data_IF_428359931482
#
_entry.id   IF_428359931482
#
_cell.length_a   1.000
_cell.length_b   1.000
_cell.length_c   1.000
_cell.angle_alpha   90.00
_cell.angle_beta   90.00
_cell.angle_gamma   90.00
#
_symmetry.space_group_name_H-M   'P 1'
#
loop_
_entity.id
_entity.type
_entity.pdbx_description
1 polymer ?
#
# COMPACT_ATOMS: atom_id res chain seq x y z
N UNK A 1 -14.12 8.02 13.60
CA UNK A 1 -14.05 7.58 11.95
C UNK A 1 -13.18 8.15 10.94
N UNK A 2 -13.53 9.83 10.72
CA UNK A 2 -12.98 9.76 9.45
C UNK A 2 -11.25 9.57 9.53
N UNK A 3 -10.48 9.20 11.07
CA UNK A 3 -9.20 8.90 10.64
C UNK A 3 -8.96 7.73 10.13
N UNK A 4 -10.00 6.74 10.52
CA UNK A 4 -9.44 5.38 9.79
C UNK A 4 -9.80 4.78 8.33
N UNK A 5 -11.05 5.80 7.87
CA UNK A 5 -11.15 6.22 6.46
C UNK A 5 -9.81 7.25 5.87
N UNK A 6 -9.11 8.09 6.68
CA UNK A 6 -7.99 8.56 5.63
C UNK A 6 -7.25 7.74 5.66
N UNK A 7 -6.45 6.70 6.53
CA UNK A 7 -5.68 6.28 6.84
C UNK A 7 -5.50 4.78 5.78
N UNK A 8 -6.83 4.20 5.74
CA UNK A 8 -7.71 3.45 4.82
C UNK A 8 -6.98 3.87 3.37
N UNK A 9 -7.56 4.85 2.95
CA UNK A 9 -7.61 5.39 1.59
C UNK A 9 -6.18 5.77 1.27
N UNK A 10 -5.19 6.49 2.40
CA UNK A 10 -4.14 6.55 1.86
C UNK A 10 -3.06 5.24 1.93
N UNK A 11 -2.88 3.53 2.53
CA UNK A 11 -2.78 2.57 2.15
C UNK A 11 -3.31 2.16 1.00
N UNK A 12 -4.36 2.00 0.66
CA UNK A 12 -5.01 1.73 -0.44
C UNK A 12 -4.33 2.46 -1.78
N UNK A 13 -4.10 3.81 -1.97
CA UNK A 13 -3.24 4.76 -2.77
C UNK A 13 -1.68 4.12 -3.07
N UNK A 14 -1.04 4.07 -1.33
CA UNK A 14 0.63 3.31 -1.33
C UNK A 14 0.28 2.13 -2.00
N UNK A 15 -0.51 1.01 -1.56
CA UNK A 15 -0.51 -0.68 -2.13
C UNK A 15 -0.56 -0.30 -3.53
N UNK A 16 -1.72 0.48 -4.17
CA UNK A 16 -1.67 0.78 -5.72
C UNK A 16 -0.27 0.79 -6.58
N UNK A 17 -0.11 1.89 -6.04
CA UNK A 17 1.47 2.62 -6.31
C UNK A 17 2.61 1.84 -6.86
N UNK A 18 2.61 0.62 -5.26
CA UNK A 18 3.90 -0.97 -4.91
C UNK A 18 3.22 -1.74 -5.93
N UNK A 19 2.28 -1.57 -6.61
CA UNK A 19 1.60 -2.73 -7.36
C UNK A 19 1.84 -2.69 -8.82
N UNK A 20 1.34 -1.08 -9.31
CA UNK A 20 1.18 -0.61 -10.59
C UNK A 20 2.31 -0.02 -10.88
N UNK A 21 3.49 0.57 -10.15
CA UNK A 21 4.46 1.03 -10.69
C UNK A 21 5.61 -0.09 -10.74
N UNK A 22 6.10 -0.42 -12.54
CA UNK A 22 6.96 -1.19 -12.35
C UNK A 22 8.41 -0.90 -11.54
N UNK A 23 8.80 -2.42 -11.20
CA UNK A 23 9.85 -2.43 -9.73
C UNK A 23 11.22 -1.48 -10.22
N UNK A 24 11.73 -1.40 -11.72
CA UNK A 24 12.96 -0.81 -12.45
C UNK A 24 12.37 0.73 -12.00
N UNK A 25 11.06 1.61 -12.18
CA UNK A 25 11.32 2.82 -11.40
C UNK A 25 10.78 2.89 -10.21
N UNK A 26 10.95 2.40 -9.23
CA UNK A 26 10.48 2.19 -8.16
C UNK A 26 12.00 2.05 -7.58
N UNK A 27 12.89 1.18 -7.86
CA UNK A 27 14.45 1.50 -7.80
C UNK A 27 15.22 2.15 -7.89
N UNK A 28 14.49 2.72 -8.90
CA UNK A 28 15.25 4.37 -9.60
C UNK A 28 15.20 5.23 -8.04
N UNK A 29 14.36 5.40 -7.60
CA UNK A 29 13.76 6.42 -6.21
C UNK A 29 14.29 5.69 -4.99
N UNK A 30 13.96 4.24 -4.63
CA UNK A 30 14.64 3.61 -3.51
C UNK A 30 15.42 2.98 -3.96
N UNK A 31 16.90 3.07 -4.05
CA UNK A 31 18.03 2.42 -4.78
C UNK A 31 18.50 1.32 -3.51
N UNK A 32 17.62 0.90 -2.02
CA UNK A 32 17.71 0.32 -1.67
C UNK A 32 17.08 -1.26 -1.66
N UNK A 33 16.03 -1.12 -2.76
CA UNK A 33 15.18 -1.91 -2.65
C UNK A 33 16.10 -3.54 -3.79
N UNK A 34 16.12 -4.31 -2.47
CA UNK A 34 16.95 -5.74 -2.93
C UNK A 34 16.12 -6.67 -3.86
N UNK A 35 14.59 -6.76 -3.94
CA UNK A 35 13.82 -7.44 -4.56
C UNK A 35 12.53 -7.46 -5.12
N UNK A 36 12.41 -7.48 -6.25
CA UNK A 36 10.63 -7.37 -7.24
C UNK A 36 9.76 -7.49 -6.35
N UNK A 37 9.99 -9.22 -6.14
CA UNK A 37 9.00 -9.87 -5.21
C UNK A 37 8.30 -9.34 -4.18
N UNK A 38 9.49 -8.68 -2.89
CA UNK A 38 8.85 -7.92 -1.82
C UNK A 38 8.32 -6.72 -2.31
N UNK A 39 8.47 -5.96 -2.90
CA UNK A 39 7.87 -5.10 -3.31
C UNK A 39 6.56 -4.97 -3.82
N UNK A 40 6.46 -6.38 -4.63
CA UNK A 40 4.58 -6.23 -4.91
C UNK A 40 4.05 -7.21 -3.37
N UNK A 41 4.92 -8.36 -3.13
CA UNK A 41 4.18 -8.68 -1.65
C UNK A 41 3.92 -7.16 -0.39
N UNK A 42 5.07 -6.09 -0.52
CA UNK A 42 4.29 -4.76 0.08
C UNK A 42 2.88 -4.27 -0.16
N UNK A 43 3.37 -4.23 -1.73
CA UNK A 43 2.20 -3.55 -2.15
C UNK A 43 0.36 -3.93 -1.99
N UNK A 44 0.70 -5.59 -1.30
CA UNK A 44 -0.33 -6.26 -1.63
C UNK A 44 -1.12 -6.18 -0.11
N UNK A 45 0.27 -6.05 0.65
CA UNK A 45 -0.16 -5.92 2.43
C UNK A 45 -0.66 -4.53 2.40
N UNK A 46 -0.22 -3.84 1.82
CA UNK A 46 -1.05 -2.14 1.89
C UNK A 46 -2.26 -2.53 1.14
N UNK A 47 -3.08 -2.77 0.65
CA UNK A 47 -4.25 -2.90 0.13
C UNK A 47 -5.18 -3.48 1.27
N UNK A 48 -4.28 -4.75 1.45
CA UNK A 48 -5.20 -5.29 2.87
C UNK A 48 -5.20 -4.70 4.04
N UNK A 49 -4.45 -4.10 4.75
CA UNK A 49 -4.32 -3.08 5.79
C UNK A 49 -5.09 -1.96 5.57
N UNK A 50 -5.48 -1.55 4.09
CA UNK A 50 -6.19 -0.01 3.82
C UNK A 50 -7.28 -0.51 3.65
N UNK A 51 -7.79 -1.93 3.36
CA UNK A 51 -9.40 -2.46 3.61
C UNK A 51 -9.88 -2.79 4.60
N UNK A 52 -8.61 -3.40 5.53
CA UNK A 52 -9.57 -3.41 7.08
C UNK A 52 -9.22 -2.50 8.05
N UNK A 53 -8.72 -1.28 7.63
CA UNK A 53 -8.84 -0.01 7.93
C UNK A 53 -10.30 0.84 7.83
N UNK A 54 -10.65 0.25 5.97
CA UNK A 54 -11.79 1.20 5.80
C UNK A 54 -13.05 0.50 6.94
N UNK A 55 -12.66 -1.00 6.86
CA UNK A 55 -13.86 -1.97 7.79
C UNK A 55 -13.83 -1.84 8.90
N UNK A 56 -12.86 -1.90 9.26
CA UNK A 56 -12.79 -1.00 11.30
C UNK A 56 -13.47 0.48 11.30
N UNK A 57 -13.28 1.32 10.11
CA UNK A 57 -14.34 2.39 10.58
C UNK A 57 -15.96 2.62 10.19
N UNK A 58 -16.39 1.52 9.53
CA UNK A 58 -17.53 1.64 8.71
C UNK A 58 -17.86 0.36 9.96
N UNK A 59 -17.46 -0.09 10.68
CA UNK A 59 -18.12 -1.09 12.40
C UNK A 59 -18.36 -0.23 13.80
N UNK A 60 -17.85 0.66 13.70
CA UNK A 60 -17.95 1.54 14.96
C UNK A 60 -19.02 2.76 14.74
#
# INVERSE_FOLDING_TARGET
MTAYFSLGILFLVIGLVFLLVPFDKLKTVFRRMRHSITTKVGGVIFLAAGIVSILLGLGH
#
